data_IF_134492891499
#
_entry.id   IF_134492891499
#
_cell.length_a   1.000
_cell.length_b   1.000
_cell.length_c   1.000
_cell.angle_alpha   90.00
_cell.angle_beta   90.00
_cell.angle_gamma   90.00
#
_symmetry.space_group_name_H-M   'P 1'
#
loop_
_entity.id
_entity.type
_entity.pdbx_description
1 polymer ?
#
# COMPACT_ATOMS: atom_id res chain seq x y z
N UNK A 1 23.13 -3.53 -16.31
CA UNK A 1 22.32 -4.60 -17.46
C UNK A 1 20.44 -4.33 -16.44
N UNK A 2 19.74 -3.81 -17.61
CA UNK A 2 18.26 -3.57 -17.04
C UNK A 2 17.54 -5.25 -16.94
N UNK A 3 17.37 -5.38 -15.21
CA UNK A 3 16.57 -6.82 -15.43
C UNK A 3 15.56 -7.03 -16.06
N UNK A 4 15.55 -8.14 -16.58
CA UNK A 4 14.48 -9.12 -17.07
C UNK A 4 12.67 -8.43 -16.68
N UNK A 5 11.62 -8.08 -17.59
CA UNK A 5 10.22 -8.18 -16.81
C UNK A 5 9.92 -9.20 -15.98
N UNK A 6 10.36 -10.08 -16.24
CA UNK A 6 9.92 -11.14 -15.40
C UNK A 6 10.71 -11.20 -14.07
N UNK A 7 11.88 -10.46 -14.14
CA UNK A 7 13.14 -10.62 -12.76
C UNK A 7 11.86 -9.44 -11.76
N UNK A 8 11.80 -7.82 -12.57
CA UNK A 8 11.01 -7.04 -12.08
C UNK A 8 10.07 -7.95 -11.27
N UNK A 9 8.71 -8.32 -11.94
CA UNK A 9 7.52 -8.90 -11.70
C UNK A 9 8.06 -9.94 -10.24
N UNK A 10 8.69 -10.70 -10.32
CA UNK A 10 9.50 -11.59 -9.28
C UNK A 10 9.76 -11.07 -8.07
N UNK A 11 10.40 -9.82 -8.46
CA UNK A 11 10.78 -8.78 -7.03
C UNK A 11 9.77 -8.35 -6.35
N UNK A 12 8.74 -7.75 -7.73
CA UNK A 12 7.55 -6.80 -6.88
C UNK A 12 6.71 -7.87 -6.07
N UNK A 13 6.52 -9.02 -7.11
CA UNK A 13 5.77 -10.45 -5.80
C UNK A 13 5.77 -10.52 -4.15
N UNK A 14 7.31 -10.31 -4.57
CA UNK A 14 8.05 -10.84 -3.48
C UNK A 14 8.13 -9.89 -2.57
N UNK A 15 8.19 -8.57 -3.05
CA UNK A 15 8.28 -7.46 -1.49
C UNK A 15 6.38 -7.14 -1.22
N UNK A 16 5.71 -7.09 -2.22
CA UNK A 16 4.16 -7.63 -1.93
C UNK A 16 3.79 -8.45 -0.93
N UNK A 17 4.24 -9.58 -0.90
CA UNK A 17 4.40 -10.62 -0.30
C UNK A 17 4.63 -10.25 1.12
N UNK A 18 5.80 -9.81 1.03
CA UNK A 18 6.67 -9.29 2.77
C UNK A 18 5.59 -8.60 3.44
N UNK A 19 5.57 -7.39 2.95
CA UNK A 19 4.93 -6.15 3.16
C UNK A 19 3.35 -6.90 4.01
N UNK A 20 2.65 -7.34 2.81
CA UNK A 20 1.27 -8.40 3.66
C UNK A 20 1.72 -9.07 5.00
N UNK A 21 2.79 -9.68 4.79
CA UNK A 21 3.27 -10.82 5.95
C UNK A 21 3.13 -10.01 7.27
N UNK A 22 4.32 -8.61 7.25
CA UNK A 22 4.79 -7.89 8.39
C UNK A 22 3.11 -7.24 8.99
N UNK A 23 2.02 -6.85 7.82
CA UNK A 23 0.79 -6.01 8.16
C UNK A 23 -0.33 -7.16 9.40
N UNK A 24 -0.11 -8.55 8.95
CA UNK A 24 -0.79 -9.51 9.45
C UNK A 24 0.04 -10.25 10.55
N UNK A 25 1.11 -9.84 10.89
CA UNK A 25 1.74 -10.43 11.77
C UNK A 25 2.23 -9.35 13.32
N UNK A 26 1.35 -7.58 12.96
CA UNK A 26 0.85 -7.14 13.65
C UNK A 26 -0.14 -6.85 14.12
N UNK A 27 -1.48 -7.46 13.06
CA UNK A 27 -2.75 -7.40 13.62
C UNK A 27 -2.99 -8.24 14.41
N UNK A 28 -4.45 -8.24 15.03
CA UNK A 28 -5.47 -9.42 15.09
C UNK A 28 -5.96 -10.42 13.98
N UNK A 29 -5.91 -11.79 14.26
CA UNK A 29 -6.09 -12.99 13.69
C UNK A 29 -7.70 -12.59 12.68
N UNK A 30 -8.26 -12.17 13.73
CA UNK A 30 -10.10 -11.53 13.14
C UNK A 30 -9.73 -10.40 12.30
N UNK A 31 -8.99 -10.11 12.02
CA UNK A 31 -8.86 -8.97 11.10
C UNK A 31 -8.42 -9.15 9.80
N UNK A 32 -7.28 -10.45 9.63
CA UNK A 32 -6.62 -10.86 9.29
C UNK A 32 -7.64 -11.25 7.47
N UNK A 33 -8.28 -11.60 7.42
CA UNK A 33 -9.59 -11.67 6.35
C UNK A 33 -10.08 -10.06 6.09
N UNK A 34 -10.07 -9.34 6.63
CA UNK A 34 -11.13 -7.86 6.19
C UNK A 34 -9.42 -7.29 5.74
N UNK A 35 -9.06 -7.52 5.83
CA UNK A 35 -7.23 -7.04 5.54
C UNK A 35 -6.78 -7.33 4.18
N UNK A 36 -6.83 -8.55 4.46
CA UNK A 36 -6.47 -9.47 3.06
C UNK A 36 -7.53 -9.14 1.78
N UNK A 37 -8.91 -9.03 1.70
CA UNK A 37 -9.80 -8.60 1.08
C UNK A 37 -9.79 -6.69 0.91
N UNK A 38 -9.18 -6.02 1.41
CA UNK A 38 -8.86 -4.47 1.44
C UNK A 38 -7.88 -4.58 0.80
N UNK A 39 -6.54 -5.50 0.64
CA UNK A 39 -5.00 -5.00 -0.63
C UNK A 39 -6.12 -5.89 -1.12
N UNK A 40 -6.40 -6.63 -1.65
CA UNK A 40 -6.91 -7.42 -3.26
C UNK A 40 -7.48 -6.31 -3.35
N UNK A 41 -8.66 -5.56 -2.78
CA UNK A 41 -9.17 -4.68 -3.52
C UNK A 41 -8.23 -3.68 -4.47
N UNK A 42 -7.71 -2.90 -3.34
CA UNK A 42 -6.40 -1.75 -3.81
C UNK A 42 -5.29 -2.46 -4.72
N UNK A 43 -4.97 -3.46 -5.05
CA UNK A 43 -4.14 -4.25 -5.67
C UNK A 43 -4.74 -4.28 -6.90
N UNK A 44 -6.15 -4.70 -7.30
CA UNK A 44 -6.54 -4.92 -8.28
C UNK A 44 -7.56 -3.52 -9.06
N UNK A 45 -7.61 -2.69 -8.48
CA UNK A 45 -7.74 -1.28 -8.48
C UNK A 45 -6.50 -0.28 -9.61
N UNK A 46 -5.72 -0.33 -8.23
CA UNK A 46 -4.39 -0.23 -8.92
C UNK A 46 -3.96 -0.66 -10.33
N UNK A 47 -4.22 -2.25 -10.16
CA UNK A 47 -4.03 -2.51 -11.96
C UNK A 47 -4.44 -2.37 -12.39
N UNK A 48 -6.00 -1.83 -12.46
CA UNK A 48 -7.05 -1.57 -13.54
C UNK A 48 -6.48 -0.48 -14.07
N UNK A 49 -5.95 0.88 -13.15
CA UNK A 49 -5.58 2.28 -13.18
C UNK A 49 -4.41 2.07 -13.85
N UNK A 50 -3.26 1.19 -13.68
CA UNK A 50 -1.88 1.06 -14.29
C UNK A 50 -2.19 0.64 -15.80
N UNK A 51 -3.52 -0.21 -15.88
CA UNK A 51 -2.80 -0.39 -17.15
C UNK A 51 -4.33 0.10 -18.32
N UNK A 52 -5.35 0.73 -17.65
CA UNK A 52 -5.67 1.80 -18.86
C UNK A 52 -5.41 3.52 -19.16
N UNK A 53 -4.61 3.47 -18.13
CA UNK A 53 -3.76 5.15 -17.96
C UNK A 53 -2.51 4.93 -17.60
N UNK A 54 -1.35 4.52 -17.79
CA UNK A 54 -0.12 4.16 -17.37
C UNK A 54 0.87 5.15 -16.87
N UNK A 55 0.45 6.21 -17.45
CA UNK A 55 0.98 7.64 -17.39
C UNK A 55 0.37 8.26 -16.19
N UNK A 56 -0.67 8.46 -16.31
CA UNK A 56 -1.73 9.23 -15.07
C UNK A 56 -1.83 8.12 -13.76
N UNK A 57 -1.55 6.74 -13.69
CA UNK A 57 -1.07 5.96 -12.72
C UNK A 57 0.41 6.68 -12.32
N UNK A 58 1.56 6.40 -12.95
CA UNK A 58 2.89 7.27 -12.75
C UNK A 58 2.75 8.57 -11.81
N UNK A 59 2.36 9.40 -12.40
CA UNK A 59 2.18 10.63 -12.40
C UNK A 59 1.01 10.72 -10.79
N UNK A 60 0.86 9.68 -10.72
CA UNK A 60 -0.29 9.93 -9.41
C UNK A 60 0.62 9.05 -8.02
N UNK A 61 1.45 7.97 -8.17
CA UNK A 61 2.57 7.85 -7.72
C UNK A 61 3.64 8.43 -7.47
N UNK A 62 4.05 9.16 -8.48
CA UNK A 62 4.76 10.25 -7.88
C UNK A 62 4.78 10.99 -6.68
N UNK A 63 3.30 11.28 -6.86
CA UNK A 63 2.72 12.53 -5.91
C UNK A 63 2.59 11.59 -4.32
N UNK A 64 2.29 10.43 -4.34
CA UNK A 64 2.23 9.39 -2.80
C UNK A 64 3.39 9.51 -2.63
N UNK A 65 3.95 9.02 -3.53
CA UNK A 65 6.02 8.71 -2.75
C UNK A 65 6.99 10.07 -2.25
N UNK A 66 6.21 11.40 -3.06
CA UNK A 66 6.60 12.39 -2.76
C UNK A 66 6.22 13.25 -1.09
N UNK A 67 4.87 12.63 -0.90
CA UNK A 67 4.64 12.82 0.66
C UNK A 67 4.51 11.95 1.65
N UNK A 68 5.47 10.65 1.16
CA UNK A 68 5.43 9.74 2.58
C UNK A 68 6.01 9.88 3.36
N UNK A 69 6.59 11.40 3.56
CA UNK A 69 7.32 11.72 4.75
C UNK A 69 6.26 12.46 5.59
N UNK A 70 5.17 13.12 4.65
CA UNK A 70 4.27 13.70 5.42
C UNK A 70 3.33 13.03 5.78
N UNK A 71 3.19 11.61 5.26
CA UNK A 71 1.61 10.74 5.95
C UNK A 71 2.45 9.98 7.10
N UNK A 72 3.36 10.28 7.89
CA UNK A 72 3.72 9.46 9.16
C UNK A 72 3.13 11.04 10.07
N UNK A 73 3.30 12.33 9.93
CA UNK A 73 2.59 13.08 10.54
C UNK A 73 1.27 13.19 10.21
N UNK A 74 0.73 12.93 8.98
CA UNK A 74 -1.14 12.75 9.52
C UNK A 74 -1.22 11.54 9.98
N UNK A 75 -0.98 9.98 10.40
CA UNK A 75 -0.86 9.12 10.75
C UNK A 75 -0.71 9.94 12.51
N UNK A 76 0.11 10.33 13.18
CA UNK A 76 0.19 10.74 14.52
C UNK A 76 -0.86 11.72 14.67
N UNK A 77 -1.05 12.81 13.58
CA UNK A 77 -2.19 14.13 13.76
C UNK A 77 -3.55 13.33 14.43
N UNK A 78 -3.91 12.11 12.95
CA UNK A 78 -4.98 11.34 13.42
C UNK A 78 -4.89 10.31 14.69
N UNK A 79 -3.93 10.06 15.05
CA UNK A 79 -4.10 9.00 16.24
C UNK A 79 -4.71 10.29 17.39
N UNK A 80 -3.89 11.45 17.21
CA UNK A 80 -4.01 12.72 18.55
C UNK A 80 -5.47 12.74 18.38
N UNK A 81 -6.06 13.25 17.27
CA UNK A 81 -7.76 13.65 17.16
C UNK A 81 -8.74 12.44 17.65
N UNK A 82 -8.25 10.81 17.23
CA UNK A 82 -9.32 10.07 18.05
C UNK A 82 -8.99 9.45 19.19
N UNK A 83 -7.86 9.70 20.25
CA UNK A 83 -7.93 10.11 21.31
C UNK A 83 -8.10 11.09 22.22
N UNK A 84 -8.21 12.12 21.18
CA UNK A 84 -9.44 13.60 22.06
C UNK A 84 -10.88 13.11 21.53
N UNK A 85 -11.21 12.38 20.56
CA UNK A 85 -12.47 12.06 20.52
C UNK A 85 -13.28 11.01 20.84
N UNK A 86 -12.05 9.59 21.04
CA UNK A 86 -12.72 8.74 21.88
C UNK A 86 -11.57 8.30 23.17
N UNK A 87 -11.80 8.77 24.36
CA UNK A 87 -11.19 8.81 24.87
C UNK A 87 -11.10 7.60 25.67
#
# INVERSE_FOLDING_TARGET
MKASVDDQWSRYGRALIASMSEVLSETPDELHANLLETADYWLSLGLVLGVRDSERAQRLLEVIEQHEAERGELERDAGGLLNEVMP
#
